data_IF_549681264484
#
_entry.id   IF_549681264484
#
_cell.length_a   1.000
_cell.length_b   1.000
_cell.length_c   1.000
_cell.angle_alpha   90.00
_cell.angle_beta   90.00
_cell.angle_gamma   90.00
#
_symmetry.space_group_name_H-M   'P 1'
#
loop_
_entity.id
_entity.type
_entity.pdbx_description
1 polymer ?
#
# COMPACT_ATOMS: atom_id res chain seq x y z
N UNK A 1 -22.03 1.43 12.69
CA UNK A 1 -21.20 2.12 12.14
C UNK A 1 -20.34 0.79 11.47
N UNK A 2 -20.96 0.89 9.88
CA UNK A 2 -20.03 -0.06 9.54
C UNK A 2 -18.65 0.25 8.91
N UNK A 3 -17.76 -0.29 8.49
CA UNK A 3 -16.13 0.01 8.17
C UNK A 3 -16.23 -1.41 7.15
N UNK A 4 -15.90 -0.78 5.50
CA UNK A 4 -15.91 -1.56 5.18
C UNK A 4 -14.20 -1.36 4.36
N UNK A 5 -13.58 -2.91 4.56
CA UNK A 5 -11.96 -2.85 4.18
C UNK A 5 -11.78 -2.65 2.16
N UNK A 6 -11.62 -1.95 1.75
CA UNK A 6 -10.76 -2.12 0.38
C UNK A 6 -9.39 -2.18 0.20
N UNK A 7 -8.99 -3.09 -0.58
CA UNK A 7 -7.40 -3.56 -0.98
C UNK A 7 -7.47 -3.72 -2.36
N UNK A 8 -6.24 -2.93 -2.63
CA UNK A 8 -5.54 -2.71 -4.13
C UNK A 8 -4.90 -3.37 -3.90
N UNK A 9 -4.30 -3.75 -4.69
CA UNK A 9 -3.14 -4.62 -5.10
C UNK A 9 -2.24 -3.33 -6.48
N UNK A 10 -1.05 -3.89 -6.81
CA UNK A 10 -0.33 -3.48 -7.15
C UNK A 10 -0.25 -2.66 -8.83
N UNK A 11 -1.06 -3.82 -9.11
CA UNK A 11 -1.61 -3.77 -11.08
C UNK A 11 -2.89 -2.43 -10.67
N UNK A 12 -3.12 -2.85 -9.90
CA UNK A 12 -4.63 -1.54 -9.95
C UNK A 12 -3.93 -0.47 -9.61
N UNK A 13 -2.86 0.06 -8.86
CA UNK A 13 -2.59 1.11 -8.09
C UNK A 13 -1.36 1.78 -9.39
N UNK A 14 -0.87 0.89 -10.33
CA UNK A 14 0.38 1.19 -11.28
C UNK A 14 0.25 2.42 -11.89
N UNK A 15 -0.76 2.49 -12.64
CA UNK A 15 -0.81 4.23 -13.27
C UNK A 15 -1.83 5.20 -12.57
N UNK A 16 -2.26 6.35 -12.85
CA UNK A 16 -3.02 7.58 -12.39
C UNK A 16 -3.92 7.33 -12.83
N UNK A 17 -4.60 6.47 -13.91
CA UNK A 17 -5.80 6.22 -14.49
C UNK A 17 -6.51 4.97 -13.30
N UNK A 18 -5.38 3.84 -13.50
CA UNK A 18 -5.79 2.79 -12.58
C UNK A 18 -6.58 3.49 -11.09
N UNK A 19 -5.35 4.06 -10.71
CA UNK A 19 -5.68 5.14 -9.16
C UNK A 19 -6.80 5.76 -9.29
N UNK A 20 -7.19 6.66 -9.92
CA UNK A 20 -8.23 7.30 -9.89
C UNK A 20 -9.66 6.33 -10.03
N UNK A 21 -9.59 5.59 -11.02
CA UNK A 21 -10.73 4.71 -10.77
C UNK A 21 -10.86 3.54 -9.40
N UNK A 22 -9.61 3.40 -8.83
CA UNK A 22 -9.72 2.97 -7.14
C UNK A 22 -10.59 3.81 -6.56
N UNK A 23 -10.03 4.95 -6.02
CA UNK A 23 -10.64 6.15 -5.78
C UNK A 23 -11.98 6.54 -6.10
N UNK A 24 -12.79 6.52 -7.26
CA UNK A 24 -14.43 6.49 -7.27
C UNK A 24 -14.88 5.25 -6.71
N UNK A 25 -14.14 4.22 -6.52
CA UNK A 25 -15.25 3.00 -5.85
C UNK A 25 -14.82 3.34 -4.51
N UNK A 26 -13.75 4.04 -3.46
CA UNK A 26 -13.78 4.77 -2.24
C UNK A 26 -14.68 5.69 -2.01
N UNK A 27 -14.80 6.60 -3.15
CA UNK A 27 -15.77 7.61 -3.09
C UNK A 27 -17.21 6.61 -2.85
N UNK A 28 -17.71 6.15 -3.95
CA UNK A 28 -18.71 5.57 -3.70
C UNK A 28 -18.91 4.71 -2.09
N UNK A 29 -18.43 3.69 -1.78
CA UNK A 29 -18.39 3.42 -0.30
C UNK A 29 -18.40 4.32 0.95
N UNK A 30 -17.89 5.30 0.30
CA UNK A 30 -18.14 6.18 1.65
C UNK A 30 -19.25 6.60 1.75
N UNK A 31 -20.04 6.37 1.01
CA UNK A 31 -21.12 7.25 1.21
C UNK A 31 -22.23 6.37 1.90
N UNK A 32 -22.00 5.52 2.53
CA UNK A 32 -22.62 4.22 3.14
C UNK A 32 -22.19 4.20 4.50
N UNK A 33 -20.53 4.07 4.67
CA UNK A 33 -20.13 4.62 6.16
C UNK A 33 -18.60 4.62 6.33
N UNK A 34 -17.56 4.42 6.65
CA UNK A 34 -16.21 4.36 6.75
C UNK A 34 -15.38 3.42 5.76
N UNK A 35 -14.39 3.84 5.00
CA UNK A 35 -13.36 2.79 4.25
C UNK A 35 -12.30 2.69 5.09
N UNK A 36 -11.74 1.61 5.28
CA UNK A 36 -10.16 1.36 5.35
C UNK A 36 -9.45 0.64 3.72
N UNK A 37 -8.75 1.52 3.75
CA UNK A 37 -7.87 1.05 2.43
C UNK A 37 -6.88 0.66 2.84
N UNK A 38 -6.60 -0.89 1.82
CA UNK A 38 -5.20 -1.15 2.01
C UNK A 38 -4.37 -1.46 0.97
N UNK A 39 -3.12 -1.09 0.78
CA UNK A 39 -2.44 -1.21 -0.73
C UNK A 39 -1.33 -1.98 -0.39
N UNK A 40 -1.26 -2.17 -1.62
CA UNK A 40 0.69 -2.65 -1.78
C UNK A 40 1.53 -2.07 -2.44
N UNK A 41 2.55 -2.19 -2.64
CA UNK A 41 3.58 -1.63 -3.45
C UNK A 41 3.02 -1.40 -4.95
N UNK A 42 3.08 -0.19 -5.52
CA UNK A 42 2.93 0.27 -6.80
C UNK A 42 3.76 -0.84 -8.29
N UNK A 43 2.83 -1.05 -9.25
CA UNK A 43 3.13 -1.86 -10.13
C UNK A 43 4.07 -3.09 -10.26
N UNK A 44 4.96 -3.14 -10.86
CA UNK A 44 5.65 -4.47 -11.45
C UNK A 44 7.14 -4.05 -12.28
N UNK A 45 7.78 -5.19 -11.91
CA UNK A 45 9.05 -4.81 -12.40
C UNK A 45 8.86 -4.55 -13.79
N UNK A 46 9.86 -2.94 -14.32
CA UNK A 46 11.03 -2.33 -13.68
C UNK A 46 10.50 -1.00 -12.68
N UNK A 47 8.85 -0.95 -12.47
CA UNK A 47 8.75 0.15 -11.68
C UNK A 47 9.45 0.61 -10.62
N UNK A 48 9.65 1.62 -10.28
CA UNK A 48 11.01 1.86 -9.29
C UNK A 48 10.61 1.43 -7.96
N UNK A 49 9.53 0.93 -6.95
CA UNK A 49 9.13 1.07 -6.17
C UNK A 49 8.42 -0.51 -5.81
N UNK A 50 8.47 -1.06 -7.29
CA UNK A 50 7.43 -2.55 -7.19
C UNK A 50 8.25 -3.74 -6.36
N UNK A 51 7.52 -4.32 -5.46
CA UNK A 51 7.95 -5.52 -4.65
C UNK A 51 9.39 -6.31 -5.38
N UNK A 52 9.49 -6.29 -6.23
CA UNK A 52 10.47 -6.95 -7.26
C UNK A 52 11.40 -6.12 -7.53
N UNK A 53 10.97 -5.09 -7.83
CA UNK A 53 12.06 -4.24 -8.30
C UNK A 53 12.95 -3.73 -6.91
N UNK A 54 11.99 -3.91 -6.01
CA UNK A 54 13.03 -3.72 -4.42
C UNK A 54 14.27 -4.93 -4.01
N UNK A 55 13.42 -5.80 -4.59
CA UNK A 55 14.50 -7.52 -3.83
C UNK A 55 15.90 -7.36 -5.12
N UNK A 56 15.53 -6.72 -6.42
CA UNK A 56 17.07 -6.68 -7.27
C UNK A 56 17.91 -5.70 -7.01
N UNK A 57 17.39 -4.45 -6.25
CA UNK A 57 18.47 -3.51 -5.68
C UNK A 57 19.00 -4.33 -4.33
N UNK A 58 18.64 -5.12 -3.61
CA UNK A 58 19.22 -5.35 -2.12
C UNK A 58 20.33 -6.54 -2.30
N UNK A 59 21.38 -6.43 -2.08
CA UNK A 59 22.15 -7.84 -1.91
C UNK A 59 21.81 -9.01 -1.42
N UNK A 60 21.90 -10.00 -1.95
CA UNK A 60 21.40 -11.23 -1.64
C UNK A 60 22.17 -11.70 -0.26
N UNK A 61 22.74 -10.99 0.19
CA UNK A 61 23.62 -11.10 1.88
C UNK A 61 22.65 -10.59 2.75
N UNK A 62 21.84 -9.93 2.40
CA UNK A 62 20.42 -8.57 3.53
C UNK A 62 19.97 -10.26 4.02
N UNK A 63 19.47 -10.25 5.52
CA UNK A 63 19.35 -10.65 6.38
C UNK A 63 17.69 -10.96 5.84
N UNK A 64 16.95 -11.97 6.05
CA UNK A 64 15.02 -12.28 6.15
C UNK A 64 14.81 -10.81 6.48
N UNK A 65 14.94 -10.15 7.84
CA UNK A 65 14.22 -8.89 9.00
C UNK A 65 15.09 -7.97 7.73
N UNK A 66 16.27 -7.76 6.72
CA UNK A 66 16.92 -6.31 6.60
C UNK A 66 15.93 -6.80 4.90
N UNK A 67 15.55 -7.42 4.58
CA UNK A 67 15.08 -8.22 3.31
C UNK A 67 13.35 -7.49 3.36
N UNK A 68 12.64 -7.68 4.20
CA UNK A 68 11.01 -7.35 4.80
C UNK A 68 11.24 -5.79 5.15
N UNK A 69 12.30 -5.28 5.24
CA UNK A 69 12.57 -3.90 5.79
C UNK A 69 12.54 -2.91 4.09
N UNK A 70 13.07 -3.39 3.70
CA UNK A 70 13.73 -3.19 2.24
C UNK A 70 12.03 -2.85 1.13
N UNK A 71 11.45 -3.99 1.19
CA UNK A 71 9.98 -3.91 0.65
C UNK A 71 9.09 -3.03 1.27
N UNK A 72 9.09 -3.03 2.60
CA UNK A 72 8.22 -2.17 3.35
C UNK A 72 8.24 -0.81 2.60
N UNK A 73 9.64 0.07 1.95
CA UNK A 73 9.62 0.84 1.43
C UNK A 73 8.22 1.37 0.95
N UNK A 74 8.37 0.13 -0.50
CA UNK A 74 7.18 0.52 -1.67
C UNK A 74 5.95 0.36 -1.22
N UNK A 75 6.01 -0.84 0.08
CA UNK A 75 4.12 -0.53 0.34
C UNK A 75 3.81 1.17 0.93
N UNK A 76 4.89 1.18 2.46
CA UNK A 76 5.04 2.85 3.16
C UNK A 76 4.30 4.02 1.81
N UNK A 77 5.64 3.86 0.38
CA UNK A 77 5.53 4.84 -0.31
C UNK A 77 3.78 5.00 -0.59
N UNK A 78 3.38 3.87 -1.09
CA UNK A 78 2.21 3.69 -1.97
C UNK A 78 1.29 3.96 -1.44
N UNK A 79 0.99 3.86 0.20
CA UNK A 79 0.33 4.33 1.49
C UNK A 79 0.14 6.00 1.44
N UNK A 80 1.39 6.13 1.33
CA UNK A 80 1.69 8.02 1.18
C UNK A 80 1.16 8.33 -0.04
N UNK A 81 1.08 8.15 -0.66
CA UNK A 81 0.89 8.49 -2.56
C UNK A 81 -0.57 8.49 -2.68
N UNK A 82 -1.20 6.84 -2.40
CA UNK A 82 -2.68 6.99 -1.95
C UNK A 82 -3.38 8.02 -1.35
N UNK A 83 -2.67 7.95 -0.06
CA UNK A 83 -3.51 9.48 0.93
C UNK A 83 -3.58 10.70 0.25
N UNK A 84 -2.14 11.34 -0.44
CA UNK A 84 -2.30 12.32 -0.95
C UNK A 84 -2.94 12.47 -2.50
N UNK A 85 -3.00 11.71 -3.04
CA UNK A 85 -4.06 11.61 -3.76
C UNK A 85 -5.78 11.37 -3.62
N UNK A 86 -6.11 10.92 -2.38
CA UNK A 86 -7.15 10.84 -2.18
C UNK A 86 -7.64 11.90 -1.64
N UNK A 87 -6.45 13.01 -0.71
CA UNK A 87 -7.00 14.14 -0.65
C UNK A 87 -7.33 15.44 -1.49
N UNK A 88 -6.54 14.86 -2.75
CA UNK A 88 -6.61 15.83 -4.13
C UNK A 88 -8.09 15.43 -4.54
N UNK A 89 -8.81 14.58 -4.24
CA UNK A 89 -9.85 14.25 -4.98
C UNK A 89 -11.03 14.69 -4.10
N UNK A 90 -10.42 15.24 -3.19
CA UNK A 90 -11.82 15.38 -1.75
C UNK A 90 -11.59 14.75 -0.75
N UNK A 91 -11.30 13.78 -0.78
CA UNK A 91 -11.77 12.52 0.06
C UNK A 91 -10.94 12.94 1.26
N UNK A 92 -11.22 13.08 2.85
CA UNK A 92 -10.35 12.89 3.72
C UNK A 92 -9.89 11.63 4.17
N UNK A 93 -8.76 11.73 3.82
CA UNK A 93 -7.94 10.46 4.21
C UNK A 93 -6.49 10.47 4.82
N UNK A 94 -6.37 9.39 5.44
CA UNK A 94 -4.69 9.24 6.83
C UNK A 94 -4.17 8.03 6.55
N UNK A 95 -2.88 8.25 5.86
CA UNK A 95 -1.91 7.22 6.10
C UNK A 95 -1.48 6.72 7.48
N UNK A 96 -1.67 5.70 7.67
CA UNK A 96 -1.72 4.89 9.17
C UNK A 96 -0.46 4.50 8.99
N UNK A 97 0.07 5.56 9.87
CA UNK A 97 2.02 4.10 10.13
C UNK A 97 1.43 3.03 10.56
N UNK A 98 2.59 2.09 10.01
CA UNK A 98 2.61 1.22 10.34
C UNK A 98 2.67 0.32 11.65
N UNK A 99 3.23 1.15 12.83
CA UNK A 99 3.46 1.09 14.27
C UNK A 99 2.10 1.00 15.16
N UNK A 100 1.28 1.91 13.96
CA UNK A 100 0.01 1.80 14.76
C UNK A 100 -0.73 1.36 14.27
N UNK A 101 -0.43 0.13 13.04
CA UNK A 101 -1.61 -0.63 12.82
C UNK A 101 -2.19 -1.62 13.90
N UNK A 102 -1.74 -1.51 15.18
CA UNK A 102 -2.07 -2.99 16.14
C UNK A 102 -1.83 -4.28 15.17
N UNK A 103 -1.07 -4.56 14.53
CA UNK A 103 -0.51 -5.55 13.71
C UNK A 103 1.05 -6.12 14.28
N UNK A 104 0.63 -6.88 14.59
CA UNK A 104 2.03 -8.14 15.93
C UNK A 104 2.18 -9.12 14.88
N UNK A 105 3.53 -9.54 14.28
CA UNK A 105 3.73 -10.91 13.85
C UNK A 105 5.09 -11.63 14.32
N UNK A 106 5.19 -12.54 14.30
CA UNK A 106 6.31 -13.43 14.60
C UNK A 106 7.79 -13.07 14.04
N UNK A 107 8.70 -13.48 13.97
CA UNK A 107 10.09 -13.13 13.39
C UNK A 107 10.52 -14.18 11.83
N UNK A 108 9.19 -14.99 11.64
CA UNK A 108 9.32 -15.57 10.33
C UNK A 108 8.95 -14.83 9.06
N UNK A 109 9.79 -13.60 8.72
CA UNK A 109 9.86 -12.88 7.41
C UNK A 109 9.55 -12.99 5.88
N UNK A 110 9.95 -14.49 6.03
CA UNK A 110 9.29 -14.99 4.46
C UNK A 110 7.81 -15.72 4.28
N UNK A 111 7.63 -15.65 5.49
CA UNK A 111 6.25 -16.60 5.12
C UNK A 111 4.81 -16.04 5.98
N UNK A 112 5.58 -14.43 6.46
CA UNK A 112 3.91 -13.85 7.16
C UNK A 112 3.00 -13.34 5.99
#
# INVERSE_FOLDING_TARGET
MNVKVMKFGGTSLSDRQARQAAYRHVRRELETGRVLVVVSAMGRSPDPYATDTLLQIGSPLLSAQERARLLSIGEQLSSLRVSGELREAGIDAYALPLHQSGIVTDDDYDYA
#
